data_IF_918577149008
#
_entry.id   IF_918577149008
#
_cell.length_a   1.000
_cell.length_b   1.000
_cell.length_c   1.000
_cell.angle_alpha   90.00
_cell.angle_beta   90.00
_cell.angle_gamma   90.00
#
_symmetry.space_group_name_H-M   'P 1'
#
loop_
_entity.id
_entity.type
_entity.pdbx_description
1 polymer ?
#
# COMPACT_ATOMS: atom_id res chain seq x y z
N UNK A 1 -11.33 -9.82 -1.82
CA UNK A 1 -10.10 -9.47 -2.45
C UNK A 1 -10.57 -7.95 -3.23
N UNK A 2 -9.31 -6.71 -2.98
CA UNK A 2 -9.55 -5.70 -3.18
C UNK A 2 -8.29 -5.46 -4.27
N UNK A 3 -8.10 -4.75 -5.16
CA UNK A 3 -7.32 -4.17 -5.74
C UNK A 3 -7.34 -3.01 -6.31
N UNK A 4 -5.77 -2.25 -7.19
CA UNK A 4 -5.98 -1.13 -7.68
C UNK A 4 -5.08 -1.24 -8.78
N UNK A 5 -4.69 -0.27 -9.59
CA UNK A 5 -4.01 -0.59 -11.60
C UNK A 5 -2.84 -1.77 -11.32
N UNK A 6 -2.03 -1.09 -9.79
CA UNK A 6 -0.64 -2.01 -9.61
C UNK A 6 -0.50 -2.83 -9.02
N UNK A 7 -2.15 -2.83 -7.71
CA UNK A 7 -1.76 -3.74 -6.33
C UNK A 7 -0.87 -2.63 -5.47
N UNK A 8 -0.25 -1.86 -5.68
CA UNK A 8 0.61 -1.55 -4.80
C UNK A 8 0.45 -0.27 -3.47
N UNK A 9 0.07 0.86 -3.99
CA UNK A 9 -0.02 2.20 -3.15
C UNK A 9 -1.33 2.17 -2.47
N UNK A 10 -2.54 2.42 -3.30
CA UNK A 10 -3.77 2.28 -2.61
C UNK A 10 -3.95 1.11 -2.05
N UNK A 11 -4.04 0.30 -2.83
CA UNK A 11 -4.24 -1.22 -2.28
C UNK A 11 -3.40 -1.67 -1.01
N UNK A 12 -2.20 -1.30 -0.89
CA UNK A 12 -1.58 -1.34 0.47
C UNK A 12 -1.36 -0.04 1.49
N UNK A 13 -2.25 0.80 1.15
CA UNK A 13 -2.36 2.02 2.23
C UNK A 13 -4.36 1.53 3.12
N UNK A 14 -4.75 0.66 1.77
CA UNK A 14 -6.19 0.27 2.69
C UNK A 14 -5.94 -0.85 3.32
N UNK A 15 -5.10 -2.06 2.95
CA UNK A 15 -4.84 -2.99 3.66
C UNK A 15 -4.06 -2.65 4.88
N UNK A 16 -3.09 -1.57 4.79
CA UNK A 16 -2.38 -1.00 6.10
C UNK A 16 -3.45 -1.35 7.14
N UNK A 17 -4.58 0.09 6.60
CA UNK A 17 -5.49 0.25 7.71
C UNK A 17 -6.30 -0.66 8.24
N UNK A 18 -6.48 -1.93 7.63
CA UNK A 18 -7.45 -2.89 7.82
C UNK A 18 -6.65 -3.58 8.73
N UNK A 19 -5.73 -3.87 9.07
CA UNK A 19 -4.32 -4.97 9.46
C UNK A 19 -4.13 -3.80 10.96
N UNK A 20 -4.20 -2.70 10.76
CA UNK A 20 -4.11 -1.91 12.09
C UNK A 20 -5.47 -2.01 13.06
N UNK A 21 -6.25 -2.06 12.73
CA UNK A 21 -7.82 -1.93 12.90
C UNK A 21 -7.70 -3.60 13.42
N UNK A 22 -7.28 -4.39 13.11
CA UNK A 22 -7.23 -5.62 13.40
C UNK A 22 -6.23 -5.98 14.37
N UNK A 23 -5.84 -4.81 15.29
CA UNK A 23 -4.19 -4.86 15.90
C UNK A 23 -3.14 -5.90 15.24
N UNK A 24 -2.77 -5.56 14.06
CA UNK A 24 -1.21 -6.22 13.46
C UNK A 24 -0.26 -5.07 14.06
N UNK A 25 1.02 -5.57 14.65
CA UNK A 25 1.94 -4.79 14.77
C UNK A 25 2.18 -4.14 13.55
N UNK A 26 2.75 -2.61 13.89
CA UNK A 26 3.37 -1.41 13.20
C UNK A 26 4.28 -2.04 11.87
N UNK A 27 4.74 -2.60 12.62
CA UNK A 27 6.57 -2.80 12.07
C UNK A 27 6.23 -4.35 10.88
N UNK A 28 5.34 -4.98 11.18
CA UNK A 28 4.41 -6.17 10.58
C UNK A 28 3.60 -5.41 9.24
N UNK A 29 2.93 -4.66 9.48
CA UNK A 29 2.50 -3.96 8.87
C UNK A 29 3.30 -3.60 7.34
N UNK A 30 4.74 -2.56 7.90
CA UNK A 30 5.20 -2.27 6.90
C UNK A 30 6.11 -3.51 6.34
N UNK A 31 6.15 -4.17 6.70
CA UNK A 31 7.01 -5.24 6.15
C UNK A 31 5.83 -6.01 4.95
N UNK A 32 4.59 -6.04 5.68
CA UNK A 32 3.73 -6.82 4.48
C UNK A 32 3.71 -5.87 3.21
N UNK A 33 3.99 -4.47 3.47
CA UNK A 33 4.02 -3.38 2.55
C UNK A 33 4.64 -3.37 1.56
N UNK A 34 5.83 -3.73 2.22
CA UNK A 34 7.09 -3.96 1.21
C UNK A 34 7.37 -5.16 0.72
N UNK A 35 7.07 -6.29 0.79
CA UNK A 35 6.46 -7.39 0.25
C UNK A 35 6.17 -7.29 -1.17
N UNK A 36 5.17 -5.87 -1.33
CA UNK A 36 4.77 -5.77 -2.89
C UNK A 36 6.24 -5.93 -4.20
N UNK A 37 7.27 -5.19 -3.35
CA UNK A 37 8.83 -5.27 -4.38
C UNK A 37 8.82 -6.69 -4.66
N UNK A 38 8.84 -7.72 -4.18
CA UNK A 38 9.45 -9.40 -4.08
C UNK A 38 8.17 -9.65 -5.39
N UNK A 39 7.26 -9.28 -5.71
CA UNK A 39 6.02 -10.32 -6.39
C UNK A 39 5.47 -9.09 -7.17
N UNK A 40 6.02 -7.94 -7.16
CA UNK A 40 5.78 -6.59 -8.05
C UNK A 40 6.78 -6.50 -9.63
N UNK A 41 6.25 -7.39 -10.46
CA UNK A 41 7.41 -7.25 -11.44
C UNK A 41 6.85 -5.79 -12.69
N UNK A 42 7.83 -4.70 -12.27
CA UNK A 42 7.61 -3.68 -13.48
C UNK A 42 7.32 -3.94 -14.47
N UNK A 43 8.17 -4.93 -15.34
CA UNK A 43 8.40 -5.15 -16.50
C UNK A 43 7.37 -5.94 -17.01
N UNK A 44 6.48 -6.88 -16.19
CA UNK A 44 5.50 -7.59 -16.54
C UNK A 44 4.14 -6.53 -16.53
N UNK A 45 3.88 -5.52 -15.57
CA UNK A 45 2.99 -4.54 -14.92
C UNK A 45 3.29 -3.85 -16.58
N UNK A 46 4.30 -3.45 -17.05
CA UNK A 46 4.15 -2.23 -18.47
C UNK A 46 3.95 -2.77 -19.56
N UNK A 47 3.92 -4.22 -19.97
CA UNK A 47 3.08 -5.06 -21.00
C UNK A 47 4.85 -5.21 -21.77
N UNK A 48 6.19 -5.91 -21.61
CA UNK A 48 7.38 -5.59 -21.55
C UNK A 48 7.44 -7.40 -21.22
N UNK A 49 6.93 -7.96 -22.09
CA UNK A 49 7.19 -9.28 -22.64
C UNK A 49 8.51 -10.00 -21.92
N UNK A 50 7.45 -11.49 -21.28
CA UNK A 50 8.73 -12.12 -20.92
C UNK A 50 9.90 -12.66 -21.66
N UNK A 51 10.99 -12.24 -21.34
CA UNK A 51 12.55 -12.30 -22.02
C UNK A 51 13.15 -11.68 -23.04
N UNK A 52 12.62 -10.24 -23.10
CA UNK A 52 12.86 -8.89 -23.41
C UNK A 52 13.03 -8.47 -22.03
N UNK A 53 14.35 -8.43 -21.73
CA UNK A 53 14.75 -7.06 -20.62
C UNK A 53 14.26 -5.89 -20.65
N UNK A 54 13.13 -5.00 -19.80
CA UNK A 54 12.79 -4.12 -19.90
C UNK A 54 13.70 -2.90 -20.55
N UNK A 55 13.32 -2.75 -22.35
CA UNK A 55 13.97 -1.30 -22.85
C UNK A 55 13.38 0.30 -22.47
N UNK A 56 14.35 0.05 -21.72
CA UNK A 56 14.09 1.31 -20.69
C UNK A 56 13.65 2.76 -21.28
N UNK A 57 13.14 2.76 -23.06
CA UNK A 57 12.32 3.40 -23.88
C UNK A 57 11.23 2.70 -24.89
N UNK A 58 11.07 2.13 -24.10
CA UNK A 58 9.76 1.35 -24.17
C UNK A 58 8.98 1.47 -22.82
N UNK A 59 9.57 1.89 -22.02
CA UNK A 59 8.18 2.17 -20.25
C UNK A 59 7.78 3.48 -20.61
N UNK A 60 6.17 3.37 -20.79
CA UNK A 60 4.97 4.52 -20.35
C UNK A 60 5.58 5.75 -19.55
N UNK A 61 6.79 4.97 -19.15
CA UNK A 61 7.79 6.60 -17.87
C UNK A 61 8.82 6.73 -18.42
N UNK A 62 9.31 6.71 -19.75
CA UNK A 62 10.49 6.58 -20.29
C UNK A 62 11.05 8.19 -20.20
N UNK A 63 10.27 8.81 -20.06
CA UNK A 63 10.34 10.65 -20.22
C UNK A 63 10.72 11.23 -19.24
N UNK A 64 10.40 10.15 -18.02
CA UNK A 64 10.64 10.92 -16.43
C UNK A 64 12.26 10.54 -16.08
N UNK A 65 12.54 10.86 -15.09
CA UNK A 65 13.89 11.31 -14.59
C UNK A 65 14.09 10.07 -14.03
N UNK A 66 15.21 9.00 -13.89
CA UNK A 66 15.61 7.70 -13.41
C UNK A 66 14.74 7.47 -12.17
N UNK A 67 15.47 8.29 -11.09
CA UNK A 67 14.64 8.46 -9.69
C UNK A 67 13.10 8.46 -9.47
N UNK A 68 12.66 9.20 -10.63
CA UNK A 68 10.90 9.01 -10.77
C UNK A 68 10.51 7.71 -11.27
N UNK A 69 11.43 7.13 -11.96
CA UNK A 69 10.92 5.88 -12.51
C UNK A 69 10.99 4.64 -11.65
N UNK A 70 11.93 4.88 -10.84
CA UNK A 70 12.25 3.88 -9.72
C UNK A 70 11.36 4.23 -8.60
N UNK A 71 10.73 5.23 -8.01
CA UNK A 71 9.07 5.20 -7.34
C UNK A 71 7.83 4.70 -8.06
N UNK A 72 7.95 4.64 -9.54
CA UNK A 72 6.84 4.23 -10.06
C UNK A 72 6.60 2.50 -10.23
N UNK A 73 8.13 2.29 -10.28
CA UNK A 73 8.46 0.10 -10.40
C UNK A 73 8.47 -0.21 -9.04
N UNK A 74 8.45 0.29 -7.92
CA UNK A 74 8.48 -0.05 -6.25
C UNK A 74 7.59 0.59 -5.53
N UNK A 75 7.50 0.13 -4.01
CA UNK A 75 7.24 0.99 -3.02
C UNK A 75 8.37 1.08 -1.64
N UNK A 76 8.44 1.50 -1.07
CA UNK A 76 9.13 2.04 0.03
C UNK A 76 8.54 2.43 1.58
N UNK A 77 8.83 1.74 2.17
CA UNK A 77 8.14 1.40 3.89
C UNK A 77 8.09 2.99 4.24
N UNK A 78 8.98 3.94 3.99
CA UNK A 78 8.93 5.43 4.17
C UNK A 78 7.46 6.27 3.88
N UNK A 79 7.04 5.78 2.41
CA UNK A 79 5.58 6.32 2.30
C UNK A 79 3.94 6.00 2.95
N UNK A 80 4.73 4.46 3.54
CA UNK A 80 3.38 4.32 4.53
C UNK A 80 3.57 4.78 5.80
N UNK A 81 4.77 4.22 6.44
CA UNK A 81 5.25 5.54 7.72
C UNK A 81 4.68 6.89 7.45
N UNK A 82 4.96 7.41 6.28
CA UNK A 82 4.40 9.03 6.10
C UNK A 82 3.22 9.25 6.35
N UNK A 83 2.05 7.91 5.64
CA UNK A 83 0.84 7.82 5.22
C UNK A 83 0.41 8.06 7.25
N UNK A 84 0.77 7.02 7.71
CA UNK A 84 0.52 6.78 8.94
C UNK A 84 1.17 7.97 10.29
N UNK A 85 2.12 8.93 10.04
CA UNK A 85 2.28 9.94 10.62
C UNK A 85 1.33 11.32 10.48
N UNK A 86 0.60 11.01 8.83
CA UNK A 86 0.12 12.62 8.91
C UNK A 86 -1.27 11.78 9.24
N UNK A 87 -2.15 10.75 9.17
CA UNK A 87 -3.31 10.34 9.81
C UNK A 87 -3.25 10.77 11.11
N UNK A 88 -2.03 10.07 11.94
CA UNK A 88 -2.06 10.45 13.68
C UNK A 88 -1.84 11.86 13.98
N UNK A 89 -0.93 12.61 12.81
CA UNK A 89 -0.93 14.12 13.91
C UNK A 89 -2.20 15.01 13.41
N UNK A 90 -2.95 14.36 12.37
CA UNK A 90 -4.37 14.86 12.24
C UNK A 90 -5.46 14.87 12.75
N UNK A 91 -5.23 13.57 12.81
CA UNK A 91 -6.70 12.67 13.69
C UNK A 91 -6.04 12.15 15.15
N UNK A 92 -5.20 12.20 15.36
CA UNK A 92 -4.78 11.42 16.89
C UNK A 92 -4.60 10.10 16.84
N UNK A 93 -5.61 8.99 16.03
CA UNK A 93 -5.09 7.47 15.74
C UNK A 93 -5.58 7.28 13.91
N UNK A 94 -5.25 6.31 13.75
CA UNK A 94 -5.87 5.73 12.92
C UNK A 94 -7.25 5.30 12.89
N UNK A 95 -8.01 4.98 13.93
CA UNK A 95 -9.24 4.28 14.31
C UNK A 95 -10.20 5.83 14.55
N UNK A 96 -9.64 6.80 14.44
CA UNK A 96 -10.41 8.43 14.65
C UNK A 96 -10.35 8.83 13.60
N UNK A 97 -9.39 8.48 12.63
CA UNK A 97 -9.06 9.06 11.24
C UNK A 97 -10.62 8.03 10.20
N UNK A 98 -10.63 6.70 10.66
CA UNK A 98 -11.96 5.65 9.72
C UNK A 98 -12.62 6.33 10.69
N UNK A 99 -13.14 6.57 11.72
CA UNK A 99 -14.42 7.01 12.49
C UNK A 99 -15.05 8.60 11.53
N UNK A 100 -13.94 9.42 11.59
CA UNK A 100 -14.44 10.69 11.26
C UNK A 100 -14.19 10.76 9.75
N UNK A 101 -13.57 10.07 9.07
CA UNK A 101 -13.74 10.00 7.07
C UNK A 101 -14.40 9.22 7.06
N UNK A 102 -14.95 7.96 7.09
CA UNK A 102 -15.00 6.61 6.54
C UNK A 102 -16.55 5.98 7.51
N UNK A 103 -17.32 6.43 8.78
CA UNK A 103 -17.60 6.30 9.64
C UNK A 103 -17.44 4.65 9.77
N UNK A 104 -16.47 4.48 10.18
CA UNK A 104 -15.96 3.40 10.73
C UNK A 104 -15.97 3.01 12.23
N UNK A 105 -16.87 3.11 12.92
CA UNK A 105 -16.73 2.69 14.56
C UNK A 105 -16.45 2.03 15.35
N UNK A 106 -16.31 1.96 16.17
CA UNK A 106 -15.75 0.57 16.97
C UNK A 106 -16.53 -0.82 17.49
N UNK A 107 -18.05 -0.08 16.60
CA UNK A 107 -18.72 -1.53 16.67
C UNK A 107 -18.01 -2.78 15.23
N UNK A 108 -17.90 -1.45 14.31
CA UNK A 108 -17.58 -1.84 12.88
C UNK A 108 -16.26 -2.33 13.14
N UNK A 109 -14.87 -2.05 14.07
CA UNK A 109 -14.25 -2.55 14.08
C UNK A 109 -14.13 -4.35 14.99
N UNK A 110 -15.40 -4.08 15.93
CA UNK A 110 -15.36 -5.35 16.93
C UNK A 110 -15.86 -6.43 15.71
N UNK A 111 -16.66 -5.98 15.03
CA UNK A 111 -17.15 -6.91 13.60
C UNK A 111 -16.03 -7.66 13.22
N UNK A 112 -15.33 -6.64 12.67
CA UNK A 112 -13.79 -6.86 11.58
C UNK A 112 -12.91 -7.67 12.09
N UNK A 113 -12.84 -7.30 13.67
CA UNK A 113 -12.11 -8.32 14.36
C UNK A 113 -12.42 -9.74 14.75
N UNK A 114 -13.91 -10.06 14.73
CA UNK A 114 -14.56 -11.32 15.02
C UNK A 114 -14.59 -11.96 13.53
N UNK A 115 -14.57 -11.23 12.76
CA UNK A 115 -14.47 -12.07 11.56
C UNK A 115 -13.42 -12.44 11.45
N UNK A 116 -12.03 -11.70 11.30
CA UNK A 116 -10.91 -12.22 10.77
C UNK A 116 -9.65 -12.37 11.69
N UNK A 117 -10.20 -12.52 12.84
CA UNK A 117 -9.30 -13.44 14.50
C UNK A 117 -9.55 -14.19 14.93
N UNK A 118 -9.03 -15.11 15.35
CA UNK A 118 -9.68 -16.45 16.19
C UNK A 118 -9.77 -16.49 17.53
#
# INVERSE_FOLDING_TARGET
MFHCTAGKDRTGIAAALVLTILGVPRETIIEDFEMSNRYYHYASAAGVGEGRGPDPAASPFAHLWPEARAVFASVDGRYLQATFADIEAQYGSVEAYLAAELDIDADNVARLRSLYLE
#
